data_IF_116907720609
#
_entry.id   IF_116907720609
#
_cell.length_a   1.000
_cell.length_b   1.000
_cell.length_c   1.000
_cell.angle_alpha   90.00
_cell.angle_beta   90.00
_cell.angle_gamma   90.00
#
_symmetry.space_group_name_H-M   'P 1'
#
loop_
_entity.id
_entity.type
_entity.pdbx_description
1 polymer ?
#
# COMPACT_ATOMS: atom_id res chain seq x y z
N UNK A 1 44.42 -16.19 5.66
CA UNK A 1 43.68 -15.56 6.96
C UNK A 1 43.43 -14.28 6.35
N UNK A 2 41.49 -13.89 6.79
CA UNK A 2 41.40 -12.83 7.26
C UNK A 2 42.21 -12.00 7.94
N UNK A 3 42.38 -11.05 7.77
CA UNK A 3 43.13 -10.11 9.57
C UNK A 3 41.67 -9.09 9.30
N UNK A 4 42.04 -8.78 10.48
CA UNK A 4 40.79 -7.98 11.31
C UNK A 4 40.34 -6.90 10.56
N UNK A 5 41.35 -6.61 9.98
CA UNK A 5 41.46 -5.69 8.97
C UNK A 5 40.76 -5.51 7.87
N UNK A 6 40.34 -6.65 7.35
CA UNK A 6 38.90 -6.80 5.94
C UNK A 6 37.51 -6.82 6.53
N UNK A 7 37.41 -6.64 8.27
CA UNK A 7 36.00 -6.46 8.52
C UNK A 7 35.64 -4.83 9.17
N UNK A 8 36.99 -4.43 8.91
CA UNK A 8 36.35 -2.39 9.26
C UNK A 8 35.85 -2.30 8.05
N UNK A 9 34.35 -1.53 8.40
CA UNK A 9 34.09 -0.97 7.33
C UNK A 9 34.87 0.77 6.72
N UNK A 10 34.93 0.75 5.23
CA UNK A 10 35.64 1.49 4.91
C UNK A 10 35.03 2.83 5.47
N UNK A 11 35.91 3.98 6.27
CA UNK A 11 35.19 4.95 6.35
C UNK A 11 34.32 6.37 5.61
N UNK A 12 34.58 5.98 4.37
CA UNK A 12 33.47 5.62 3.19
C UNK A 12 32.45 5.68 3.54
N UNK A 13 32.12 4.33 3.56
CA UNK A 13 30.88 3.12 3.80
C UNK A 13 30.19 3.64 5.14
N UNK A 14 31.25 4.00 6.22
CA UNK A 14 30.14 4.89 7.31
C UNK A 14 29.70 5.71 6.89
N UNK A 15 30.04 6.70 6.31
CA UNK A 15 29.96 8.20 5.73
C UNK A 15 28.57 7.95 5.16
N UNK A 16 28.74 7.24 4.35
CA UNK A 16 27.67 6.39 2.91
C UNK A 16 26.26 6.50 4.17
N UNK A 17 26.62 5.63 5.12
CA UNK A 17 25.71 5.11 6.06
C UNK A 17 24.85 6.35 7.01
N UNK A 18 25.70 6.77 7.70
CA UNK A 18 25.26 7.77 8.48
C UNK A 18 24.51 8.89 7.58
N UNK A 19 24.78 9.23 6.28
CA UNK A 19 23.77 10.28 5.72
C UNK A 19 22.95 9.51 5.06
N UNK A 20 22.36 8.12 4.55
CA UNK A 20 21.25 7.19 4.44
C UNK A 20 20.64 7.21 5.72
N UNK A 21 21.10 7.10 6.91
CA UNK A 21 19.82 7.28 8.37
C UNK A 21 19.60 8.50 8.59
N UNK A 22 20.59 9.72 8.51
CA UNK A 22 19.85 11.32 8.66
C UNK A 22 18.90 11.46 7.65
N UNK A 23 18.82 10.97 6.39
CA UNK A 23 18.17 10.97 5.35
C UNK A 23 16.54 10.44 5.99
N UNK A 24 16.99 9.18 5.86
CA UNK A 24 15.68 8.63 6.35
C UNK A 24 14.55 8.89 7.79
N UNK A 25 15.59 9.54 9.06
CA UNK A 25 15.17 9.81 9.51
C UNK A 25 14.41 11.41 10.00
N UNK A 26 15.08 12.05 8.56
CA UNK A 26 14.69 13.86 8.65
C UNK A 26 13.55 13.83 7.66
N UNK A 27 13.67 12.68 6.95
CA UNK A 27 12.37 12.56 5.73
C UNK A 27 12.33 11.23 5.44
N UNK A 28 11.07 10.45 5.42
CA UNK A 28 10.95 8.88 5.97
C UNK A 28 10.55 8.93 3.99
N UNK A 29 11.28 8.68 3.33
CA UNK A 29 10.97 8.40 2.12
C UNK A 29 11.50 7.02 0.67
N UNK A 30 10.90 6.59 0.17
CA UNK A 30 11.51 5.53 -0.79
C UNK A 30 12.93 5.35 -1.27
N UNK A 31 13.53 6.86 -1.72
CA UNK A 31 14.75 6.44 -1.55
C UNK A 31 15.53 6.74 -0.80
N UNK A 32 15.36 7.44 0.13
CA UNK A 32 16.16 7.32 1.48
C UNK A 32 16.67 5.77 2.12
N UNK A 33 14.89 4.79 1.90
CA UNK A 33 15.09 3.79 2.42
C UNK A 33 15.62 2.95 1.40
N UNK A 34 15.40 2.79 0.03
CA UNK A 34 16.54 2.16 -0.96
C UNK A 34 17.91 2.51 -0.93
N UNK A 35 18.31 3.31 -0.30
CA UNK A 35 19.41 3.51 -0.01
C UNK A 35 20.26 2.47 0.92
N UNK A 36 19.42 3.23 1.88
CA UNK A 36 19.55 1.52 3.15
C UNK A 36 19.88 0.73 2.43
N UNK A 37 18.74 0.08 1.62
CA UNK A 37 19.03 -1.61 1.24
C UNK A 37 19.74 -1.87 0.21
N UNK A 38 20.24 -0.86 -0.59
CA UNK A 38 21.64 -0.86 -1.25
C UNK A 38 23.07 -0.91 -0.04
N UNK A 39 22.75 -0.78 0.91
CA UNK A 39 24.19 -0.86 1.38
C UNK A 39 24.13 -2.36 2.35
N UNK A 40 22.93 -3.23 1.80
CA UNK A 40 22.54 -4.14 2.82
C UNK A 40 21.74 -3.95 4.16
N UNK A 41 20.94 -3.17 4.15
CA UNK A 41 20.76 -3.03 6.02
C UNK A 41 19.26 -3.51 5.07
N UNK A 42 18.73 -4.82 5.56
CA UNK A 42 17.14 -5.24 5.39
C UNK A 42 16.59 -5.32 6.72
N UNK A 43 16.64 -4.60 7.69
CA UNK A 43 15.81 -4.38 8.61
C UNK A 43 16.56 -2.98 9.65
N UNK A 44 15.15 -2.68 10.14
CA UNK A 44 15.93 -1.38 11.61
C UNK A 44 15.42 -1.73 12.53
N UNK A 45 15.89 -2.15 13.47
CA UNK A 45 15.52 -2.05 15.00
C UNK A 45 15.75 -0.92 15.92
N UNK A 46 14.52 -0.41 16.28
CA UNK A 46 14.70 0.38 17.47
C UNK A 46 13.96 0.10 19.15
N UNK A 47 14.77 0.22 20.29
CA UNK A 47 14.04 -0.50 20.92
C UNK A 47 13.73 0.53 21.92
N UNK A 48 13.73 1.78 21.46
CA UNK A 48 13.23 2.92 22.56
C UNK A 48 12.66 4.28 21.34
N UNK A 49 11.97 4.09 20.90
CA UNK A 49 11.67 4.96 19.43
C UNK A 49 10.81 6.24 19.94
N UNK A 50 10.81 7.25 19.77
CA UNK A 50 9.88 8.50 19.53
C UNK A 50 8.51 7.90 19.05
N UNK A 51 7.58 8.41 19.71
CA UNK A 51 6.11 7.98 19.23
C UNK A 51 6.05 8.67 17.59
N UNK A 52 6.72 9.89 17.38
CA UNK A 52 6.32 10.71 15.79
C UNK A 52 7.26 9.83 15.31
N UNK A 53 8.27 9.74 15.19
CA UNK A 53 9.33 8.95 14.65
C UNK A 53 8.59 7.92 13.71
N UNK A 54 8.56 6.90 15.28
CA UNK A 54 7.57 5.46 14.90
C UNK A 54 6.18 5.88 13.76
N UNK A 55 5.71 6.74 14.33
CA UNK A 55 4.53 7.09 13.09
C UNK A 55 5.06 7.73 11.51
N UNK A 56 6.56 8.07 11.70
CA UNK A 56 6.69 8.37 10.39
C UNK A 56 7.46 6.94 9.76
N UNK A 57 7.81 6.30 10.39
CA UNK A 57 8.65 4.96 10.10
C UNK A 57 7.46 4.13 9.52
N UNK A 58 6.00 4.15 10.28
CA UNK A 58 4.94 2.79 9.92
C UNK A 58 4.77 3.82 8.57
N UNK A 59 4.31 4.93 8.44
CA UNK A 59 3.63 5.43 7.12
C UNK A 59 5.20 5.82 5.87
N UNK A 60 5.92 5.33 6.25
CA UNK A 60 6.76 5.05 5.54
C UNK A 60 7.01 4.55 3.78
N UNK A 61 6.64 4.62 3.01
CA UNK A 61 6.67 3.53 1.54
C UNK A 61 8.10 2.58 1.77
N UNK A 62 7.84 1.12 1.69
CA UNK A 62 8.63 0.30 1.52
C UNK A 62 9.44 -0.29 2.81
N UNK A 63 8.79 0.25 3.86
CA UNK A 63 9.25 -0.33 5.18
C UNK A 63 7.64 -1.04 5.53
N UNK A 64 7.66 -2.15 5.94
CA UNK A 64 7.01 -3.08 6.92
C UNK A 64 6.68 -2.75 8.51
N UNK A 65 6.18 -3.18 9.36
CA UNK A 65 6.20 -3.33 10.55
C UNK A 65 6.39 -4.80 10.67
N UNK A 66 6.97 -4.96 11.64
CA UNK A 66 7.43 -6.98 11.27
C UNK A 66 7.04 -7.47 13.10
N UNK A 67 6.89 -6.64 13.62
CA UNK A 67 6.08 -6.74 15.14
C UNK A 67 7.49 -6.30 15.87
N UNK A 68 7.32 -6.78 17.36
CA UNK A 68 8.27 -6.55 18.25
C UNK A 68 8.56 -7.64 19.57
N UNK A 69 9.56 -7.83 20.29
CA UNK A 69 9.71 -8.73 21.74
C UNK A 69 9.32 -7.49 22.93
N UNK A 70 9.41 -6.29 22.54
CA UNK A 70 8.58 -5.22 23.83
C UNK A 70 8.02 -4.34 23.31
N UNK A 71 6.98 -3.50 24.54
CA UNK A 71 6.05 -2.61 24.32
C UNK A 71 6.92 -1.59 23.79
N UNK A 72 7.89 -0.95 23.94
CA UNK A 72 8.33 0.41 23.34
C UNK A 72 9.47 -0.33 22.22
N UNK A 73 9.58 -1.64 21.80
CA UNK A 73 10.42 -1.47 20.69
C UNK A 73 10.08 -1.64 19.52
N UNK A 74 10.69 -1.40 18.53
CA UNK A 74 9.71 -1.56 17.23
C UNK A 74 11.00 -1.92 16.17
N UNK A 75 10.47 -3.41 15.29
CA UNK A 75 11.70 -3.63 14.26
C UNK A 75 10.28 -3.17 12.72
N UNK A 76 11.42 -2.70 11.64
CA UNK A 76 10.86 -2.52 10.59
C UNK A 76 11.24 -3.25 9.56
N UNK A 77 10.86 -4.07 8.39
CA UNK A 77 11.65 -4.65 7.80
C UNK A 77 11.31 -4.23 6.44
N UNK A 78 12.55 -3.75 5.78
CA UNK A 78 12.50 -3.35 4.08
C UNK A 78 11.66 -3.97 3.13
N UNK A 79 11.01 -3.78 2.54
CA UNK A 79 10.29 -4.48 1.65
C UNK A 79 10.91 -4.03 0.20
N UNK A 80 11.00 -4.73 -0.74
CA UNK A 80 11.51 -4.30 -2.18
C UNK A 80 10.11 -4.27 -3.04
N UNK A 81 9.70 -3.41 -3.35
CA UNK A 81 8.43 -2.94 -4.11
C UNK A 81 8.36 -4.40 -4.39
N UNK A 82 6.95 -4.72 -4.81
CA UNK A 82 6.68 -5.92 -5.68
C UNK A 82 6.66 -5.31 -7.06
N UNK A 83 7.04 -5.58 -7.66
CA UNK A 83 7.15 -5.34 -9.38
C UNK A 83 5.71 -5.22 -9.79
N UNK A 84 4.81 -4.51 -10.08
CA UNK A 84 3.10 -4.64 -10.75
C UNK A 84 3.53 -6.44 -11.46
N UNK A 85 3.18 -7.19 -11.46
CA UNK A 85 2.64 -8.87 -11.88
C UNK A 85 2.75 -8.20 -13.26
N UNK A 86 3.63 -8.68 -14.10
CA UNK A 86 3.83 -8.51 -15.41
C UNK A 86 2.59 -9.09 -16.20
N UNK A 87 1.72 -8.85 -16.93
CA UNK A 87 0.02 -9.15 -16.67
C UNK A 87 0.20 -9.72 -17.94
N UNK A 88 1.11 -10.73 -18.35
CA UNK A 88 1.56 -11.70 -19.00
C UNK A 88 0.03 -12.82 -19.94
N UNK A 89 -1.06 -11.60 -20.03
CA UNK A 89 -2.24 -11.92 -20.48
C UNK A 89 -2.59 -12.68 -22.08
N UNK A 90 -3.20 -13.40 -22.51
CA UNK A 90 -3.21 -13.86 -23.97
C UNK A 90 -4.30 -12.82 -23.98
N UNK A 91 -4.06 -11.90 -25.59
CA UNK A 91 -4.30 -10.52 -25.91
C UNK A 91 -6.36 -10.26 -25.73
N UNK A 92 -7.04 -11.44 -26.21
CA UNK A 92 -8.35 -11.67 -25.86
C UNK A 92 -9.15 -11.80 -24.81
N UNK A 93 -8.46 -11.53 -23.65
CA UNK A 93 -8.63 -11.70 -22.20
C UNK A 93 -9.39 -10.64 -22.04
N UNK A 94 -9.22 -9.12 -22.13
CA UNK A 94 -9.80 -7.69 -22.14
C UNK A 94 -11.16 -8.12 -22.51
N UNK A 95 -11.37 -8.68 -23.49
CA UNK A 95 -13.12 -8.46 -24.61
C UNK A 95 -13.87 -9.52 -24.06
N UNK A 96 -13.13 -10.88 -23.27
CA UNK A 96 -13.96 -11.72 -21.98
C UNK A 96 -14.47 -10.97 -20.85
N UNK A 97 -13.56 -10.42 -20.14
CA UNK A 97 -13.35 -9.23 -19.41
C UNK A 97 -15.04 -8.77 -19.23
N UNK A 98 -14.82 -7.72 -20.57
CA UNK A 98 -15.49 -6.63 -21.02
C UNK A 98 -17.06 -7.63 -21.27
N UNK A 99 -17.29 -8.70 -21.89
CA UNK A 99 -18.72 -9.40 -22.09
C UNK A 99 -18.81 -9.98 -20.92
N UNK A 100 -18.08 -10.36 -19.72
CA UNK A 100 -18.96 -11.11 -18.13
C UNK A 100 -19.30 -9.38 -17.81
N UNK A 101 -18.59 -8.57 -17.87
CA UNK A 101 -19.23 -7.22 -17.40
C UNK A 101 -20.11 -7.13 -17.45
N UNK A 102 -20.65 -7.13 -19.15
CA UNK A 102 -22.01 -6.64 -19.95
C UNK A 102 -22.99 -7.41 -19.10
N UNK A 103 -22.90 -9.18 -19.27
CA UNK A 103 -23.38 -9.99 -18.79
C UNK A 103 -24.01 -9.69 -17.52
N UNK A 104 -23.49 -9.55 -16.86
CA UNK A 104 -23.28 -9.15 -15.53
C UNK A 104 -23.93 -7.54 -15.26
N UNK A 105 -24.07 -6.46 -15.78
CA UNK A 105 -24.90 -5.76 -16.28
C UNK A 105 -26.62 -6.10 -16.20
N UNK A 106 -26.70 -7.03 -17.42
CA UNK A 106 -27.49 -7.69 -18.00
C UNK A 106 -28.37 -8.19 -16.76
N UNK A 107 -28.18 -9.09 -16.11
CA UNK A 107 -28.47 -9.70 -15.01
C UNK A 107 -29.34 -8.95 -14.16
N UNK A 108 -28.09 -7.99 -14.06
CA UNK A 108 -28.39 -6.99 -12.85
C UNK A 108 -29.77 -6.26 -12.98
N UNK A 109 -29.74 -5.50 -14.48
CA UNK A 109 -30.56 -5.11 -14.94
C UNK A 109 -32.39 -5.64 -15.14
N UNK A 110 -32.36 -7.03 -15.53
CA UNK A 110 -33.19 -7.71 -15.76
C UNK A 110 -33.68 -8.89 -14.24
N UNK A 111 -33.04 -8.40 -13.24
CA UNK A 111 -33.00 -8.86 -11.92
C UNK A 111 -33.49 -7.60 -11.20
N UNK A 112 -33.69 -6.67 -11.41
CA UNK A 112 -34.17 -5.34 -10.88
C UNK A 112 -35.80 -5.98 -10.91
N UNK A 113 -36.22 -5.21 -9.09
CA UNK A 113 -37.43 -5.18 -9.30
C UNK A 113 -38.18 -3.56 -10.05
N UNK A 114 -39.13 -3.92 -11.12
CA UNK A 114 -39.08 -2.70 -11.63
C UNK A 114 -40.64 -2.95 -10.95
N UNK A 115 -40.30 -1.58 -9.92
CA UNK A 115 -41.86 -1.16 -9.22
C UNK A 115 -42.13 -0.60 -9.86
N UNK A 116 -43.67 -0.80 -10.79
CA UNK A 116 -44.49 0.05 -11.01
C UNK A 116 -44.83 1.13 -10.61
N UNK A 117 -44.23 1.94 -10.31
CA UNK A 117 -45.05 3.48 -9.78
C UNK A 117 -46.31 3.28 -10.22
N UNK A 118 -47.38 3.20 -9.70
CA UNK A 118 -48.74 2.86 -10.09
C UNK A 118 -48.83 4.61 -10.17
N UNK A 119 -48.97 5.35 -11.11
CA UNK A 119 -49.71 6.70 -11.50
C UNK A 119 -50.59 6.37 -10.81
N UNK A 120 -50.84 7.60 -9.74
CA UNK A 120 -51.96 7.72 -9.22
C UNK A 120 -51.99 9.49 -9.88
N UNK A 121 -52.58 9.39 -11.44
CA UNK A 121 -53.26 10.69 -11.62
C UNK A 121 -54.83 9.81 -11.79
N UNK A 122 -55.77 10.51 -11.63
CA UNK A 122 -57.60 9.99 -11.74
C UNK A 122 -58.05 9.84 -10.53
N UNK A 123 -58.07 10.40 -9.37
CA UNK A 123 -59.06 10.67 -8.24
C UNK A 123 -58.77 11.49 -7.21
N UNK A 124 -58.30 12.66 -7.61
CA UNK A 124 -58.63 13.81 -7.18
C UNK A 124 -59.87 14.96 -8.04
N UNK A 125 -60.22 14.00 -8.97
CA UNK A 125 -61.01 14.97 -10.23
C UNK A 125 -62.65 15.00 -9.21
N UNK A 126 -62.96 14.04 -8.25
CA UNK A 126 -64.42 13.80 -8.17
C UNK A 126 -64.94 14.59 -6.98
N UNK A 127 -63.90 15.20 -5.75
CA UNK A 127 -64.44 15.62 -4.83
C UNK A 127 -64.29 17.23 -4.40
N UNK A 128 -64.30 17.74 -5.90
CA UNK A 128 -64.80 19.18 -5.92
C UNK A 128 -66.14 19.57 -6.15
N UNK A 129 -66.98 18.92 -5.67
CA UNK A 129 -68.30 18.83 -6.37
C UNK A 129 -69.85 17.76 -6.03
N UNK A 130 -69.52 17.84 -4.84
CA UNK A 130 -70.48 17.66 -3.96
C UNK A 130 -71.27 18.69 -3.11
#
# INVERSE_FOLDING_TARGET
>A
MIGEEGLRPSERSTADLTAAVESVLSAPGADGIRRLGALGIDAVYAPDVDADVARALDAAPLLEPSGSDAPTSRVWTMVEPAAPPAVDGVPWRPWVAGGQLVLWLLAIVLTAPVRRRESTLEDDAEEVRA
#
